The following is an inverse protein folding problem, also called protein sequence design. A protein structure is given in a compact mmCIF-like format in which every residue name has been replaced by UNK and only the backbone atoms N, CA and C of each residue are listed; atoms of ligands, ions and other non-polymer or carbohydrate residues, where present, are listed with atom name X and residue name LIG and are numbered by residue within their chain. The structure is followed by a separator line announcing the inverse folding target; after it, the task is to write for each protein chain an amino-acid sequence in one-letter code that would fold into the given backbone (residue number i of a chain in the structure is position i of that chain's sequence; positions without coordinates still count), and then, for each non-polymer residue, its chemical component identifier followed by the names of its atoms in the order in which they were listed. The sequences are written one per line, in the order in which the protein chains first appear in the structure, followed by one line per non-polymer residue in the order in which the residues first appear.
data_IF_844164895145
#
_entry.id   IF_844164895145
#
_cell.length_a   1.000
_cell.length_b   1.000
_cell.length_c   1.000
_cell.angle_alpha   90.00
_cell.angle_beta   90.00
_cell.angle_gamma   90.00
#
_symmetry.space_group_name_H-M   'P 1'
#
loop_
_entity.id
_entity.type
_entity.pdbx_description
1 polymer ?
#
# COMPACT_ATOMS: atom_id res chain seq x y z
N UNK A 1 -8.23 -31.87 -11.35
CA UNK A 1 -9.50 -31.62 -10.18
C UNK A 1 -9.61 -30.97 -9.60
N UNK A 2 -10.89 -29.88 -9.65
CA UNK A 2 -11.46 -28.88 -8.73
C UNK A 2 -12.46 -29.93 -7.35
N UNK A 3 -11.81 -29.15 -6.36
CA UNK A 3 -12.09 -29.98 -4.99
C UNK A 3 -13.11 -28.38 -4.49
N UNK A 4 -14.26 -28.87 -4.20
CA UNK A 4 -15.25 -27.86 -3.30
C UNK A 4 -15.23 -28.22 -1.91
N UNK A 5 -16.19 -27.11 -1.48
CA UNK A 5 -15.50 -26.53 -0.01
C UNK A 5 -16.40 -27.32 0.85
N UNK A 6 -17.28 -27.97 0.12
CA UNK A 6 -17.85 -29.26 1.35
C UNK A 6 -16.92 -30.51 1.33
N UNK A 7 -15.91 -30.65 0.75
CA UNK A 7 -15.15 -31.81 0.54
C UNK A 7 -13.90 -31.97 1.86
N UNK A 8 -14.05 -30.05 2.80
CA UNK A 8 -13.36 -30.30 4.27
C UNK A 8 -14.48 -29.83 5.12
N UNK A 9 -15.51 -30.22 5.10
CA UNK A 9 -16.45 -29.77 6.24
C UNK A 9 -16.00 -30.89 7.29
N UNK A 10 -15.27 -31.39 7.44
CA UNK A 10 -14.68 -32.03 8.60
C UNK A 10 -13.68 -31.25 9.11
N UNK A 11 -13.06 -30.35 8.98
CA UNK A 11 -11.54 -29.57 9.06
C UNK A 11 -11.82 -27.87 9.22
N UNK A 12 -13.02 -27.81 8.73
CA UNK A 12 -12.86 -26.27 8.14
C UNK A 12 -13.65 -25.37 9.39
N UNK A 13 -14.11 -25.73 10.19
CA UNK A 13 -14.85 -25.27 11.80
C UNK A 13 -13.90 -25.87 13.07
N UNK A 14 -13.21 -26.11 12.37
CA UNK A 14 -11.92 -26.65 13.67
C UNK A 14 -11.11 -25.65 14.40
N UNK A 15 -11.16 -25.20 15.83
CA UNK A 15 -9.86 -24.21 15.92
C UNK A 15 -8.45 -24.49 15.53
N UNK A 16 -7.97 -23.45 14.95
CA UNK A 16 -6.78 -23.22 14.54
C UNK A 16 -5.50 -23.79 16.09
N UNK A 17 -5.08 -24.27 15.42
CA UNK A 17 -3.99 -25.10 16.93
C UNK A 17 -2.74 -24.01 16.57
N UNK A 18 -2.87 -23.37 18.28
CA UNK A 18 -1.70 -22.18 18.25
C UNK A 18 -0.53 -23.23 19.34
N UNK A 19 0.79 -22.59 18.46
CA UNK A 19 1.72 -23.35 19.43
C UNK A 19 2.24 -22.99 20.80
N UNK A 20 2.51 -23.79 21.65
CA UNK A 20 3.13 -23.43 22.79
C UNK A 20 4.29 -23.35 23.07
N UNK A 21 4.92 -23.51 22.15
CA UNK A 21 6.92 -23.08 21.80
C UNK A 21 7.17 -21.95 20.83
N UNK A 22 6.31 -22.22 19.40
CA UNK A 22 6.93 -21.47 18.77
C UNK A 22 5.70 -20.42 18.84
N UNK A 23 5.05 -19.15 19.49
CA UNK A 23 4.18 -18.46 19.29
C UNK A 23 4.19 -17.67 18.58
N UNK A 24 3.09 -17.10 18.10
CA UNK A 24 3.03 -16.53 16.62
C UNK A 24 3.78 -14.98 17.16
N UNK A 25 3.74 -14.48 15.78
CA UNK A 25 4.89 -13.37 15.86
C UNK A 25 3.72 -12.50 15.84
N UNK A 26 3.67 -10.93 16.91
CA UNK A 26 3.54 -9.73 17.31
C UNK A 26 3.00 -9.38 15.97
N UNK A 27 2.20 -8.46 15.51
CA UNK A 27 1.51 -7.94 14.75
C UNK A 27 2.33 -6.83 14.12
N UNK A 28 3.01 -6.22 15.41
CA UNK A 28 4.08 -5.09 15.31
C UNK A 28 5.21 -5.32 14.51
N UNK A 29 5.18 -6.66 15.07
CA UNK A 29 7.17 -7.17 14.83
C UNK A 29 7.10 -7.61 13.10
N UNK A 30 5.68 -7.65 12.82
CA UNK A 30 5.14 -8.88 11.51
C UNK A 30 5.36 -7.43 10.68
N UNK A 31 4.62 -6.23 11.10
CA UNK A 31 5.06 -5.18 10.52
C UNK A 31 6.54 -4.49 10.11
N UNK A 32 7.30 -4.70 11.60
CA UNK A 32 8.82 -4.40 11.04
C UNK A 32 9.21 -4.86 10.11
N UNK A 33 9.11 -6.38 9.66
CA UNK A 33 9.58 -6.87 8.10
C UNK A 33 9.59 -5.84 7.50
N UNK A 34 8.52 -5.16 6.60
CA UNK A 34 7.88 -3.96 5.61
C UNK A 34 8.79 -3.33 5.86
N UNK A 35 9.27 -2.49 7.30
CA UNK A 35 9.73 -1.14 7.49
C UNK A 35 11.06 -0.97 6.50
N UNK A 36 12.30 -1.83 5.65
CA UNK A 36 12.86 -1.42 4.53
C UNK A 36 12.14 -0.68 3.43
N UNK A 37 10.85 -1.31 3.06
CA UNK A 37 10.33 -0.70 2.03
C UNK A 37 9.46 0.40 2.48
N UNK A 38 9.40 1.16 3.29
CA UNK A 38 8.57 2.34 4.08
C UNK A 38 8.93 3.71 2.82
N UNK A 39 10.26 3.62 2.25
CA UNK A 39 11.17 4.84 1.51
C UNK A 39 9.93 4.92 0.21
N UNK A 40 9.39 3.69 -0.07
CA UNK A 40 8.94 3.58 -1.64
C UNK A 40 7.38 4.50 -1.28
N UNK A 41 6.79 4.05 -0.36
CA UNK A 41 5.63 4.77 0.16
C UNK A 41 5.48 6.27 0.59
N UNK A 42 6.78 6.53 1.05
CA UNK A 42 7.37 8.22 0.98
C UNK A 42 7.65 8.75 -0.57
N UNK A 43 8.45 7.79 -0.88
CA UNK A 43 8.66 8.71 -2.80
C UNK A 43 7.69 8.44 -3.08
N UNK A 44 6.61 7.56 -3.75
CA UNK A 44 5.35 7.97 -4.35
C UNK A 44 4.53 8.84 -4.17
N UNK A 45 4.36 8.96 -2.63
CA UNK A 45 3.96 10.16 -2.10
C UNK A 45 4.48 11.94 -2.43
N UNK A 46 6.09 12.00 -2.95
CA UNK A 46 6.77 13.00 -2.80
C UNK A 46 6.15 13.57 -4.42
N UNK A 47 6.64 12.19 -5.38
CA UNK A 47 6.07 12.57 -6.51
C UNK A 47 4.87 12.98 -6.79
N UNK A 48 3.86 12.41 -6.12
CA UNK A 48 2.58 12.99 -6.10
C UNK A 48 2.20 14.43 -5.91
N UNK A 49 2.69 14.68 -5.31
CA UNK A 49 2.93 16.28 -4.33
C UNK A 49 3.88 17.12 -5.82
N UNK A 50 5.22 16.75 -6.47
CA UNK A 50 5.95 17.30 -7.35
C UNK A 50 4.90 17.83 -8.86
N UNK A 51 3.91 16.42 -8.73
CA UNK A 51 3.06 16.59 -10.12
C UNK A 51 1.87 17.54 -10.08
N UNK A 52 1.26 17.54 -8.28
CA UNK A 52 0.19 18.54 -8.16
C UNK A 52 0.75 19.76 -8.44
N UNK A 53 2.04 20.31 -7.92
CA UNK A 53 2.34 21.89 -7.73
C UNK A 53 3.26 22.32 -8.99
N UNK A 54 3.49 21.28 -10.05
CA UNK A 54 3.62 21.03 -11.38
C UNK A 54 2.52 21.66 -11.94
N UNK A 55 1.41 21.02 -11.74
CA UNK A 55 0.00 21.44 -12.70
C UNK A 55 -0.49 22.98 -11.95
N UNK A 56 -0.30 23.10 -10.81
CA UNK A 56 -0.83 24.27 -10.10
C UNK A 56 0.16 25.66 -10.42
N UNK A 57 1.37 25.51 -10.32
CA UNK A 57 2.57 26.85 -11.24
C UNK A 57 2.32 26.95 -12.76
N UNK A 58 1.42 25.78 -13.75
CA UNK A 58 1.23 25.83 -14.62
C UNK A 58 -0.51 26.86 -14.77
N UNK A 59 -1.17 26.81 -13.47
CA UNK A 59 -2.32 27.30 -13.77
C UNK A 59 -1.93 28.90 -13.18
N UNK A 60 -0.79 29.55 -12.60
CA UNK A 60 -0.76 30.34 -12.02
C UNK A 60 0.33 31.67 -12.71
N UNK A 61 0.88 31.05 -13.91
CA UNK A 61 1.59 31.68 -14.75
C UNK A 61 0.66 32.53 -15.88
N UNK A 62 0.89 34.19 -15.54
CA UNK A 62 0.34 35.07 -16.92
C UNK A 62 0.43 34.58 -17.88
N UNK A 63 -1.01 34.68 -18.08
CA UNK A 63 -0.85 34.60 -19.81
C UNK A 63 -0.75 35.62 -20.51
N UNK A 64 1.22 35.80 -20.55
CA UNK A 64 1.09 36.97 -21.86
C UNK A 64 0.32 37.34 -22.89
N UNK A 65 -0.82 37.41 -22.99
CA UNK A 65 -1.63 37.64 -24.45
C UNK A 65 -0.57 38.63 -25.31
N UNK A 66 -0.02 38.28 -26.10
CA UNK A 66 0.69 39.18 -27.06
C UNK A 66 0.42 40.20 -26.92
N UNK A 67 1.21 41.27 -26.73
CA UNK A 67 1.26 42.98 -27.40
C UNK A 67 1.82 42.91 -28.90
N UNK A 68 0.72 43.14 -29.73
CA UNK A 68 1.40 43.17 -31.04
C UNK A 68 2.43 44.53 -31.51
N UNK A 69 2.73 44.34 -31.98
CA UNK A 69 3.54 45.62 -32.65
C UNK A 69 4.10 45.12 -34.26
#
# INVERSE_FOLDING_TARGET
MQRKIEDYADIIHLPRPTSKTHPPMSLHDRAGQFAPFSALTRLHSAAKRMEEEAANGYMDAPQQFGRNR
#
